data_IF_541119215900
#
_entry.id   IF_541119215900
#
_cell.length_a   1.000
_cell.length_b   1.000
_cell.length_c   1.000
_cell.angle_alpha   90.00
_cell.angle_beta   90.00
_cell.angle_gamma   90.00
#
_symmetry.space_group_name_H-M   'P 1'
#
loop_
_entity.id
_entity.type
_entity.pdbx_description
1 polymer ?
#
# COMPACT_ATOMS: atom_id res chain seq x y z
N UNK A 1 4.53 -22.39 -10.27
CA UNK A 1 4.51 -20.92 -11.08
C UNK A 1 3.47 -19.87 -9.93
N UNK A 2 4.55 -19.02 -9.36
CA UNK A 2 4.24 -18.05 -9.13
C UNK A 2 2.96 -17.12 -8.93
N UNK A 3 2.12 -16.42 -8.58
CA UNK A 3 1.19 -15.48 -8.64
C UNK A 3 1.63 -14.37 -9.45
N UNK A 4 1.26 -13.59 -10.15
CA UNK A 4 1.83 -12.14 -10.95
C UNK A 4 1.86 -10.98 -9.88
N UNK A 5 2.72 -10.29 -9.92
CA UNK A 5 2.66 -9.41 -9.11
C UNK A 5 1.76 -8.42 -8.54
N UNK A 6 0.79 -8.55 -9.59
CA UNK A 6 -0.66 -7.72 -9.10
C UNK A 6 -1.52 -8.63 -8.65
N UNK A 7 -1.85 -9.94 -8.34
CA UNK A 7 -2.17 -10.86 -7.96
C UNK A 7 -1.92 -10.93 -6.32
N UNK A 8 -0.69 -11.05 -6.31
CA UNK A 8 0.11 -10.50 -4.92
C UNK A 8 0.05 -9.32 -4.14
N UNK A 9 -0.14 -8.65 -4.72
CA UNK A 9 0.14 -7.07 -4.60
C UNK A 9 -1.40 -6.87 -4.06
N UNK A 10 -2.61 -7.21 -4.96
CA UNK A 10 -3.31 -6.97 -4.52
C UNK A 10 -4.34 -8.25 -3.17
N UNK A 11 -3.18 -9.44 -2.68
CA UNK A 11 -4.05 -10.18 -1.99
C UNK A 11 -3.20 -9.37 -1.04
N UNK A 12 -2.03 -8.88 -1.04
CA UNK A 12 -1.43 -7.96 0.26
C UNK A 12 -2.48 -7.07 0.52
N UNK A 13 -2.82 -6.31 -0.14
CA UNK A 13 -3.95 -5.18 0.21
C UNK A 13 -4.99 -6.04 0.56
N UNK A 14 -5.61 -6.23 0.37
CA UNK A 14 -7.24 -6.82 1.02
C UNK A 14 -6.82 -7.37 2.34
N UNK A 15 -5.29 -8.66 2.71
CA UNK A 15 -4.99 -9.13 4.04
C UNK A 15 -5.03 -7.59 5.02
N UNK A 16 -4.21 -6.59 4.35
CA UNK A 16 -4.02 -5.25 5.48
C UNK A 16 -5.39 -4.43 5.93
N UNK A 17 -6.30 -4.36 4.55
CA UNK A 17 -7.59 -4.07 4.98
C UNK A 17 -8.52 -4.69 6.04
N UNK A 18 -7.90 -6.28 5.85
CA UNK A 18 -8.89 -7.31 7.09
C UNK A 18 -8.00 -6.94 8.36
N UNK A 19 -6.59 -6.19 8.52
CA UNK A 19 -6.20 -6.26 9.51
C UNK A 19 -6.26 -5.32 10.41
N UNK A 20 -6.82 -4.00 9.23
CA UNK A 20 -7.22 -2.46 9.90
C UNK A 20 -8.70 -2.58 10.46
N UNK A 21 -9.44 -3.31 9.69
CA UNK A 21 -10.43 -3.60 10.04
C UNK A 21 -11.16 -4.80 11.75
N UNK A 22 -9.47 -5.38 12.06
CA UNK A 22 -9.62 -5.92 13.84
C UNK A 22 -8.58 -5.37 14.40
N UNK A 23 -8.35 -3.82 13.85
CA UNK A 23 -7.67 -3.26 14.66
C UNK A 23 -6.13 -3.21 14.98
N UNK A 24 -5.70 -4.19 13.91
CA UNK A 24 -4.04 -4.61 13.75
C UNK A 24 -3.52 -3.74 13.05
N UNK A 25 -3.38 -2.65 13.10
CA UNK A 25 -2.64 -1.58 12.05
C UNK A 25 -1.40 -1.69 11.96
N UNK A 26 -0.72 -1.86 12.52
CA UNK A 26 0.65 -2.11 12.27
C UNK A 26 0.89 -3.44 11.22
N UNK A 27 -0.03 -4.53 11.32
CA UNK A 27 -0.23 -5.59 10.73
C UNK A 27 -0.13 -5.02 8.94
N UNK A 28 -1.58 -4.45 9.01
CA UNK A 28 -2.33 -3.45 8.19
C UNK A 28 -0.87 -2.83 7.53
N UNK A 29 -0.36 -2.45 7.95
CA UNK A 29 0.98 -1.35 7.18
C UNK A 29 1.85 -2.11 6.85
N UNK A 30 2.12 -3.02 7.55
CA UNK A 30 2.84 -4.11 6.97
C UNK A 30 2.60 -5.08 5.48
N UNK A 31 1.53 -5.24 5.75
CA UNK A 31 0.90 -5.47 4.25
C UNK A 31 0.93 -4.75 2.87
N UNK A 32 1.24 -3.76 3.52
CA UNK A 32 1.09 -2.46 2.33
C UNK A 32 2.49 -2.41 1.89
N UNK A 33 2.79 -1.82 3.02
CA UNK A 33 5.11 -2.16 2.96
C UNK A 33 5.06 -3.14 1.67
N UNK A 34 4.43 -4.69 2.17
CA UNK A 34 5.22 -5.41 1.31
C UNK A 34 4.90 -5.70 -0.07
N UNK A 35 3.40 -5.18 -0.24
CA UNK A 35 3.18 -5.24 -1.45
C UNK A 35 3.89 -3.69 -2.80
N UNK A 36 3.98 -2.67 -2.25
CA UNK A 36 4.98 -2.28 -2.47
C UNK A 36 6.67 -2.31 -2.96
N UNK A 37 7.22 -3.27 -2.19
CA UNK A 37 8.26 -3.85 -2.30
C UNK A 37 7.94 -4.74 -3.78
N UNK A 38 6.56 -5.51 -3.59
CA UNK A 38 6.79 -6.26 -4.95
C UNK A 38 6.43 -5.37 -6.54
N UNK A 39 5.59 -4.31 -6.29
CA UNK A 39 5.75 -3.34 -7.38
C UNK A 39 7.04 -2.95 -7.99
N UNK A 40 7.32 -2.24 -6.73
CA UNK A 40 8.43 -1.60 -7.05
C UNK A 40 9.67 -2.73 -7.81
N UNK A 41 9.77 -3.60 -7.56
CA UNK A 41 10.64 -4.76 -8.24
C UNK A 41 10.70 -4.64 -9.77
N UNK A 42 9.67 -4.50 -9.83
CA UNK A 42 9.23 -4.68 -11.33
C UNK A 42 8.52 -3.28 -12.41
N UNK A 43 8.74 -2.13 -11.64
CA UNK A 43 7.85 -1.17 -11.77
C UNK A 43 7.43 -0.30 -12.50
N UNK A 44 5.76 -1.34 -11.35
CA UNK A 44 4.63 -1.29 -11.77
C UNK A 44 3.96 -0.18 -11.29
N UNK A 45 4.20 1.06 -12.01
CA UNK A 45 3.54 2.63 -11.51
C UNK A 45 2.17 2.56 -11.14
N UNK A 46 1.12 2.04 -11.57
CA UNK A 46 -0.54 1.80 -11.17
C UNK A 46 -0.38 0.89 -9.86
N UNK A 47 -0.10 0.24 -9.87
CA UNK A 47 -0.21 -0.46 -8.48
C UNK A 47 0.63 -0.07 -7.49
N UNK A 48 1.69 0.47 -7.67
CA UNK A 48 2.44 1.72 -6.51
C UNK A 48 1.57 2.70 -6.35
N UNK A 49 1.20 3.50 -6.93
CA UNK A 49 0.10 4.24 -6.88
C UNK A 49 -1.02 4.14 -5.74
N UNK A 50 -1.59 2.91 -6.17
CA UNK A 50 -2.44 2.15 -5.16
C UNK A 50 -2.19 1.78 -4.05
N UNK A 51 -1.06 1.59 -4.29
CA UNK A 51 -1.08 0.96 -2.75
C UNK A 51 -0.77 2.27 -1.81
N UNK A 52 0.08 3.20 -2.61
CA UNK A 52 0.66 4.22 -1.49
C UNK A 52 -0.63 5.06 -0.89
N UNK A 53 -1.99 4.57 -1.97
CA UNK A 53 -3.12 5.36 -1.16
C UNK A 53 -3.48 4.60 0.05
N UNK A 54 -3.73 3.14 -0.43
CA UNK A 54 -3.80 2.03 1.08
C UNK A 54 -3.37 2.39 1.85
N UNK A 55 -1.53 2.33 2.12
CA UNK A 55 -0.74 2.70 2.94
C UNK A 55 -1.05 4.07 3.58
N UNK A 56 -1.41 5.02 3.05
CA UNK A 56 -1.76 6.40 3.49
C UNK A 56 -3.07 6.26 4.35
N UNK A 57 -3.85 5.65 3.84
CA UNK A 57 -5.25 5.49 5.26
C UNK A 57 -5.19 4.83 6.03
N UNK A 58 -4.15 3.51 6.36
CA UNK A 58 -3.38 3.24 7.40
C UNK A 58 -2.66 4.14 8.50
N UNK A 59 -2.26 4.53 7.43
CA UNK A 59 -1.35 5.68 8.17
C UNK A 59 -1.90 6.37 9.32
N UNK A 60 -2.99 7.61 8.22
CA UNK A 60 -4.28 8.17 9.11
C UNK A 60 -4.67 7.27 10.28
N UNK A 61 -5.21 6.42 10.32
CA UNK A 61 -5.93 5.51 11.21
C UNK A 61 -5.16 5.30 12.39
N UNK A 62 -3.52 5.37 12.21
CA UNK A 62 -2.43 5.10 13.30
C UNK A 62 -1.95 6.24 13.93
N UNK A 63 -3.13 7.17 13.20
CA UNK A 63 -2.39 8.66 13.62
C UNK A 63 -0.56 9.60 12.59
N UNK A 64 -0.09 8.70 12.17
CA UNK A 64 1.22 9.34 11.24
C UNK A 64 0.84 9.93 10.73
N UNK A 65 0.25 10.80 10.67
CA UNK A 65 -0.45 11.84 9.54
C UNK A 65 0.92 12.25 9.17
N UNK A 66 2.20 13.15 9.04
CA UNK A 66 3.15 13.42 7.86
C UNK A 66 3.14 12.12 7.20
N UNK A 67 3.85 11.12 7.74
CA UNK A 67 4.33 9.88 6.87
C UNK A 67 2.87 9.52 5.47
N UNK A 68 1.15 9.37 6.03
CA UNK A 68 0.67 9.80 5.31
C UNK A 68 0.70 10.35 4.39
N UNK A 69 1.21 11.81 4.38
CA UNK A 69 0.44 12.53 3.54
C UNK A 69 2.00 12.82 2.15
N UNK A 70 3.23 12.25 3.07
CA UNK A 70 3.85 11.80 2.05
C UNK A 70 3.95 10.81 0.98
N UNK A 71 2.95 9.98 1.73
CA UNK A 71 2.76 8.33 1.01
C UNK A 71 1.54 9.08 -0.45
N UNK A 72 0.42 10.25 0.28
CA UNK A 72 -0.92 10.90 -1.13
C UNK A 72 0.51 11.56 -1.60
N UNK A 73 0.99 12.43 -1.35
CA UNK A 73 1.72 13.23 -2.43
C UNK A 73 2.73 12.09 -3.53
N UNK A 74 3.14 11.44 -3.25
CA UNK A 74 4.07 10.10 -3.97
C UNK A 74 2.85 9.24 -4.80
N UNK A 75 1.83 9.00 -4.37
CA UNK A 75 1.12 8.49 -5.06
C UNK A 75 -0.06 9.73 -6.38
N UNK A 76 -0.27 10.78 -6.19
CA UNK A 76 -0.68 12.20 -7.08
C UNK A 76 0.66 12.15 -7.81
N UNK A 77 2.07 12.13 -7.66
CA UNK A 77 2.87 12.48 -8.50
C UNK A 77 3.12 10.83 -9.43
N UNK A 78 2.56 9.59 -8.81
CA UNK A 78 2.62 8.52 -10.10
C UNK A 78 1.81 8.39 -10.82
N UNK A 79 0.31 9.00 -10.53
CA UNK A 79 -0.56 9.01 -11.11
C UNK A 79 -0.83 10.27 -12.31
N UNK A 80 0.04 10.96 -12.01
CA UNK A 80 -0.05 12.13 -12.99
C UNK A 80 0.67 11.92 -13.93
N UNK A 81 1.87 11.05 -13.99
CA UNK A 81 3.33 11.30 -14.60
C UNK A 81 3.02 10.50 -15.67
#
# INVERSE_FOLDING_TARGET
RVGSVEEIGGCLVNLGLAHMHRGALEDAIACDRRAIEEFERVRHGSGRATVYVNLAEKLMKAGELQEALAYCERALELASS
#
